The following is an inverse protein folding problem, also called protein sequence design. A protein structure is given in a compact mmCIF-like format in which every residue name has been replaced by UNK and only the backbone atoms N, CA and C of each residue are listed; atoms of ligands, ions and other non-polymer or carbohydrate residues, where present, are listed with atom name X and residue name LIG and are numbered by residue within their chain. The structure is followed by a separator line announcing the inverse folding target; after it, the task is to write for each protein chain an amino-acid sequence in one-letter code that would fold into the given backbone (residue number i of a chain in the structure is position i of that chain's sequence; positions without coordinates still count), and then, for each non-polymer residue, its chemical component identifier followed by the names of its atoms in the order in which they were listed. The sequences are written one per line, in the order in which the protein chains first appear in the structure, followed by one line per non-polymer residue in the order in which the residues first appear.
data_IF_878033522734
#
_entry.id   IF_878033522734
#
_cell.length_a   1.000
_cell.length_b   1.000
_cell.length_c   1.000
_cell.angle_alpha   90.00
_cell.angle_beta   90.00
_cell.angle_gamma   90.00
#
_symmetry.space_group_name_H-M   'P 1'
#
loop_
_entity.id
_entity.type
_entity.pdbx_description
1 polymer ?
#
# COMPACT_ATOMS: atom_id res chain seq x y z
N UNK A 1 -14.23 -60.05 33.85
CA UNK A 1 -14.98 -58.08 33.43
C UNK A 1 -14.05 -56.67 33.89
N UNK A 2 -13.39 -56.72 34.49
CA UNK A 2 -12.25 -55.60 34.76
C UNK A 2 -11.34 -55.33 33.86
N UNK A 3 -10.93 -55.94 32.58
CA UNK A 3 -10.13 -55.40 31.87
C UNK A 3 -10.25 -54.67 30.79
N UNK A 4 -11.69 -54.97 30.70
CA UNK A 4 -12.45 -54.58 28.85
C UNK A 4 -12.67 -52.30 29.79
N UNK A 5 -13.09 -52.43 30.95
CA UNK A 5 -13.52 -51.62 31.13
C UNK A 5 -12.25 -49.86 31.50
N UNK A 6 -11.05 -50.64 31.70
CA UNK A 6 -10.16 -49.35 31.64
C UNK A 6 -9.34 -48.75 30.18
N UNK A 7 -10.14 -49.75 29.32
CA UNK A 7 -9.37 -49.56 27.78
C UNK A 7 -10.60 -48.72 26.80
N UNK A 8 -11.53 -48.81 27.88
CA UNK A 8 -12.77 -47.99 27.09
C UNK A 8 -12.47 -46.03 27.90
N UNK A 9 -12.34 -46.43 28.85
CA UNK A 9 -11.82 -44.56 29.50
C UNK A 9 -11.02 -44.04 28.83
N UNK A 10 -9.64 -44.87 28.67
CA UNK A 10 -8.66 -44.74 27.85
C UNK A 10 -8.83 -44.03 26.59
N UNK A 11 -9.68 -44.48 25.42
CA UNK A 11 -9.91 -44.29 24.50
C UNK A 11 -10.77 -43.10 24.29
N UNK A 12 -11.84 -42.79 25.59
CA UNK A 12 -12.70 -41.68 25.58
C UNK A 12 -11.54 -40.04 26.02
N UNK A 13 -10.77 -40.58 26.84
CA UNK A 13 -9.64 -39.54 27.29
C UNK A 13 -8.92 -38.98 25.58
N UNK A 14 -8.68 -40.23 24.67
CA UNK A 14 -7.75 -39.91 23.90
C UNK A 14 -8.81 -39.20 22.75
N UNK A 15 -9.94 -39.16 22.73
CA UNK A 15 -10.94 -38.61 22.07
C UNK A 15 -11.31 -36.92 22.45
N UNK A 16 -10.97 -36.91 23.67
CA UNK A 16 -11.44 -35.49 24.60
C UNK A 16 -10.02 -34.56 23.96
N UNK A 17 -8.68 -35.50 24.24
CA UNK A 17 -7.66 -34.26 23.93
C UNK A 17 -7.58 -34.20 22.68
N UNK A 18 -8.69 -34.65 21.39
CA UNK A 18 -8.60 -34.22 20.47
C UNK A 18 -9.74 -32.66 19.85
N UNK A 19 -10.28 -32.64 20.68
CA UNK A 19 -11.26 -31.80 20.83
C UNK A 19 -11.04 -30.17 21.94
N UNK A 20 -9.52 -29.95 22.32
CA UNK A 20 -9.12 -28.30 21.98
C UNK A 20 -9.32 -27.52 20.89
N UNK A 21 -10.31 -26.70 21.05
CA UNK A 21 -10.41 -25.98 19.69
C UNK A 21 -8.65 -25.05 19.26
N UNK A 22 -8.03 -25.72 18.27
CA UNK A 22 -7.06 -24.87 18.25
C UNK A 22 -7.20 -23.82 17.83
N UNK A 23 -6.06 -22.61 18.73
CA UNK A 23 -6.31 -21.45 18.72
C UNK A 23 -5.64 -21.04 17.31
N UNK A 24 -6.78 -20.55 16.38
CA UNK A 24 -6.55 -20.03 15.40
C UNK A 24 -5.97 -18.24 15.23
N UNK A 25 -5.47 -18.52 13.78
CA UNK A 25 -5.05 -17.00 12.85
C UNK A 25 -6.78 -16.29 13.32
N UNK A 26 -7.50 -16.30 12.66
CA UNK A 26 -8.92 -15.80 12.92
C UNK A 26 -8.88 -14.92 14.43
N UNK A 27 -8.41 -16.35 15.07
CA UNK A 27 -8.67 -15.70 16.71
C UNK A 27 -7.69 -14.86 17.34
N UNK A 28 -6.80 -14.78 16.71
CA UNK A 28 -5.49 -14.18 17.03
C UNK A 28 -5.65 -12.97 16.68
N UNK A 29 -6.70 -12.17 15.32
CA UNK A 29 -6.46 -11.20 14.40
C UNK A 29 -8.14 -10.16 15.64
N UNK A 30 -8.81 -11.11 15.72
CA UNK A 30 -9.99 -10.97 16.78
C UNK A 30 -9.43 -10.24 18.41
N UNK A 31 -8.45 -10.88 18.70
CA UNK A 31 -7.97 -9.98 20.06
C UNK A 31 -7.00 -9.11 19.48
N UNK A 32 -6.02 -9.27 18.66
CA UNK A 32 -5.05 -8.11 18.58
C UNK A 32 -5.50 -6.73 17.88
N UNK A 33 -7.20 -6.79 17.35
CA UNK A 33 -8.12 -5.72 16.58
C UNK A 33 -7.99 -4.80 18.04
N UNK A 34 -8.63 -5.89 19.40
CA UNK A 34 -9.09 -5.04 20.58
C UNK A 34 -7.75 -4.61 21.28
N UNK A 35 -6.80 -5.30 21.09
CA UNK A 35 -5.55 -4.62 21.83
C UNK A 35 -4.76 -3.79 21.34
N UNK A 36 -5.01 -3.55 19.72
CA UNK A 36 -4.56 -2.54 19.51
C UNK A 36 -5.48 -1.18 19.09
N UNK A 37 -6.78 -1.00 19.77
CA UNK A 37 -7.47 0.66 19.93
C UNK A 37 -6.92 0.60 21.20
N UNK A 38 -6.84 -0.58 21.97
CA UNK A 38 -6.10 0.04 23.40
C UNK A 38 -4.66 0.68 23.65
N UNK A 39 -3.46 -0.37 22.95
CA UNK A 39 -3.13 0.54 22.98
C UNK A 39 -2.90 2.04 22.30
N UNK A 40 -3.20 2.04 21.42
CA UNK A 40 -3.86 3.69 20.86
C UNK A 40 -3.91 4.77 21.71
N UNK A 41 -5.27 4.21 22.70
CA UNK A 41 -5.50 4.90 24.18
C UNK A 41 -4.19 5.31 24.92
N UNK A 42 -3.94 4.14 25.47
CA UNK A 42 -2.63 4.95 26.23
C UNK A 42 -1.48 5.15 26.01
N UNK A 43 -1.15 4.79 24.49
CA UNK A 43 0.01 5.74 23.70
C UNK A 43 -0.10 7.38 23.97
N UNK A 44 -1.55 7.63 23.63
CA UNK A 44 -2.20 9.26 23.79
C UNK A 44 -2.10 9.37 24.87
N UNK A 45 -2.20 8.67 26.21
CA UNK A 45 -1.90 8.87 27.79
C UNK A 45 -0.75 8.48 27.91
N UNK A 46 0.29 8.16 27.58
CA UNK A 46 1.31 7.97 27.73
C UNK A 46 1.87 7.12 29.02
N UNK A 47 0.88 6.06 28.84
CA UNK A 47 1.21 5.10 29.89
C UNK A 47 1.73 3.92 28.91
N UNK A 48 2.67 4.37 28.94
CA UNK A 48 3.66 3.16 27.77
C UNK A 48 3.94 1.48 28.38
N UNK A 49 3.95 1.99 29.84
CA UNK A 49 4.02 0.35 30.62
C UNK A 49 3.09 -0.32 30.34
N UNK A 50 1.92 0.04 30.78
CA UNK A 50 1.01 -0.48 30.58
C UNK A 50 0.56 -1.14 28.98
N UNK A 51 0.81 -0.19 28.20
CA UNK A 51 1.05 -0.25 26.54
C UNK A 51 2.21 -1.46 26.41
N UNK A 52 3.40 -1.53 26.91
CA UNK A 52 4.16 -2.61 26.87
C UNK A 52 3.98 -3.48 27.13
N UNK A 53 3.13 -3.88 27.97
CA UNK A 53 2.61 -5.09 28.30
C UNK A 53 1.38 -6.30 27.80
N UNK A 54 0.72 -5.05 26.71
CA UNK A 54 0.16 -5.63 26.07
C UNK A 54 0.26 -6.24 24.50
N UNK A 55 1.89 -5.45 24.08
CA UNK A 55 2.78 -5.89 23.26
C UNK A 55 3.54 -7.28 23.72
N UNK A 56 3.68 -7.52 24.68
CA UNK A 56 4.40 -8.87 25.49
C UNK A 56 3.33 -9.63 25.62
N UNK A 57 2.04 -9.26 25.47
CA UNK A 57 0.88 -10.44 25.98
C UNK A 57 0.48 -10.77 23.93
N UNK A 58 1.02 -9.78 23.59
CA UNK A 58 0.60 -10.15 22.10
C UNK A 58 1.33 -11.22 21.51
N UNK A 59 2.78 -11.07 21.68
CA UNK A 59 3.48 -12.37 21.56
C UNK A 59 3.36 -13.47 21.55
N UNK A 60 2.83 -13.44 23.14
CA UNK A 60 2.81 -14.75 23.57
C UNK A 60 1.52 -15.38 22.77
N UNK A 61 0.91 -14.65 22.79
CA UNK A 61 -0.54 -15.38 21.95
C UNK A 61 -0.15 -16.08 20.97
N UNK A 62 0.57 -15.11 19.86
CA UNK A 62 0.98 -15.46 18.79
C UNK A 62 1.61 -16.73 18.13
N UNK A 63 2.20 -17.02 19.54
CA UNK A 63 3.11 -18.28 19.83
C UNK A 63 2.16 -19.44 20.21
N UNK A 64 0.72 -18.94 20.27
CA UNK A 64 -0.22 -20.13 20.67
C UNK A 64 -0.73 -20.27 19.35
N UNK A 65 -0.85 -19.62 18.19
CA UNK A 65 -1.39 -20.26 16.73
C UNK A 65 -1.03 -21.30 16.35
N UNK A 66 -1.98 -21.96 16.46
CA UNK A 66 -2.30 -23.08 15.40
C UNK A 66 -1.90 -22.76 13.95
N UNK A 67 -0.92 -23.77 12.95
CA UNK A 67 -0.85 -23.18 11.51
C UNK A 67 -2.05 -24.88 10.86
N UNK A 68 -3.07 -24.25 10.23
CA UNK A 68 -4.20 -25.22 9.45
C UNK A 68 -3.11 -25.82 8.22
N UNK A 69 -3.65 -27.17 7.31
CA UNK A 69 -2.93 -27.70 6.50
C UNK A 69 -3.66 -26.72 5.53
N UNK A 70 -4.25 -25.86 5.34
CA UNK A 70 -4.32 -24.64 3.97
C UNK A 70 -3.69 -23.47 4.31
N UNK A 71 -3.01 -23.58 3.17
CA UNK A 71 -1.14 -22.52 2.80
C UNK A 71 -0.14 -22.54 4.54
N UNK A 72 0.14 -23.82 5.07
CA UNK A 72 1.00 -22.95 6.17
C UNK A 72 2.30 -22.18 6.05
N UNK A 73 2.70 -22.08 4.69
CA UNK A 73 3.91 -20.78 4.20
C UNK A 73 3.57 -19.90 4.94
N UNK A 74 2.49 -19.47 3.71
CA UNK A 74 1.77 -18.13 3.82
C UNK A 74 0.98 -17.50 5.45
N UNK A 75 0.85 -18.61 5.87
CA UNK A 75 0.68 -18.72 7.81
C UNK A 75 1.98 -18.21 8.58
N UNK A 76 3.16 -18.67 8.49
CA UNK A 76 4.11 -18.66 8.75
C UNK A 76 4.96 -16.95 8.30
N UNK A 77 4.83 -16.75 7.11
CA UNK A 77 5.10 -15.57 6.71
C UNK A 77 4.40 -14.06 7.31
N UNK A 78 3.09 -14.25 7.10
CA UNK A 78 1.90 -14.02 7.75
C UNK A 78 2.39 -13.45 9.91
N UNK A 79 2.93 -14.61 10.47
CA UNK A 79 2.88 -14.71 11.87
C UNK A 79 4.60 -13.83 11.94
N UNK A 80 5.33 -13.94 10.96
CA UNK A 80 6.22 -13.41 11.11
C UNK A 80 6.61 -11.82 10.56
N UNK A 81 5.71 -11.56 9.94
CA UNK A 81 5.44 -10.35 9.78
C UNK A 81 4.80 -9.36 10.89
N UNK A 82 3.93 -10.04 11.26
CA UNK A 82 2.90 -9.72 13.08
C UNK A 82 4.03 -9.38 13.82
N UNK A 83 4.82 -10.26 14.00
CA UNK A 83 6.21 -10.56 15.27
C UNK A 83 6.87 -9.07 14.50
N UNK A 84 7.04 -9.07 13.61
CA UNK A 84 7.84 -7.62 13.23
C UNK A 84 7.79 -6.51 13.30
N UNK A 85 6.33 -6.11 13.37
CA UNK A 85 5.72 -5.07 13.49
C UNK A 85 5.30 -4.57 15.39
N UNK A 86 5.15 -6.29 15.88
CA UNK A 86 4.29 -5.92 17.25
C UNK A 86 6.26 -5.27 17.90
N UNK A 87 6.92 -6.01 17.42
CA UNK A 87 8.71 -6.05 18.17
C UNK A 87 9.38 -4.00 18.18
N UNK A 88 8.27 -3.87 16.67
CA UNK A 88 8.80 -2.37 16.10
C UNK A 88 8.21 -1.81 17.67
N UNK A 89 6.69 -1.90 17.61
CA UNK A 89 5.85 -0.88 18.40
C UNK A 89 6.84 -0.83 19.66
N UNK A 90 7.10 -2.51 20.47
CA UNK A 90 7.57 -2.70 21.67
C UNK A 90 8.60 -2.03 21.70
N UNK A 91 9.73 -1.55 20.38
CA UNK A 91 10.76 -0.36 20.38
C UNK A 91 10.64 0.91 20.79
N UNK A 92 9.44 1.16 20.47
CA UNK A 92 8.91 2.57 19.83
C UNK A 92 8.78 2.83 21.54
N UNK A 93 7.62 2.22 22.61
CA UNK A 93 7.45 2.34 23.76
C UNK A 93 8.60 2.32 24.76
N UNK A 94 9.71 1.02 24.91
CA UNK A 94 10.58 0.99 25.24
C UNK A 94 11.90 1.91 25.29
N UNK A 95 11.70 2.71 23.92
CA UNK A 95 12.27 4.04 23.78
C UNK A 95 11.94 5.32 24.89
N UNK A 96 10.40 5.91 24.48
CA UNK A 96 10.19 6.53 25.55
C UNK A 96 10.05 6.11 26.81
N UNK A 97 9.93 5.08 27.57
CA UNK A 97 10.09 4.89 28.51
C UNK A 97 11.78 5.02 28.96
N UNK A 98 12.70 5.55 27.99
CA UNK A 98 14.19 5.35 28.47
C UNK A 98 14.93 4.02 28.55
N UNK A 99 13.74 2.97 28.02
CA UNK A 99 14.87 1.84 28.62
C UNK A 99 15.36 1.21 26.61
N UNK A 100 16.60 2.07 26.86
CA UNK A 100 17.68 2.18 25.55
C UNK A 100 17.74 0.90 25.18
N UNK A 101 18.80 0.11 26.02
CA UNK A 101 19.14 -1.44 25.61
C UNK A 101 17.79 -1.90 25.07
N UNK A 102 17.07 -2.26 26.21
CA UNK A 102 15.33 -2.80 25.78
C UNK A 102 15.10 -2.31 24.39
N UNK A 103 15.09 -1.40 23.75
CA UNK A 103 14.51 -0.48 22.81
C UNK A 103 15.27 -1.10 21.33
N UNK A 104 16.07 -0.97 21.82
CA UNK A 104 17.65 -1.49 20.54
C UNK A 104 17.67 -3.09 20.41
N UNK A 105 17.06 -3.68 21.34
CA UNK A 105 17.61 -5.13 21.26
C UNK A 105 15.72 -5.43 20.79
N UNK A 106 14.57 -4.98 20.97
CA UNK A 106 13.45 -4.86 20.48
C UNK A 106 12.93 -4.69 19.15
N UNK A 107 14.07 -3.46 18.70
CA UNK A 107 14.50 -3.13 16.88
C UNK A 107 14.83 -3.92 16.40
N UNK A 108 15.73 -4.46 16.37
CA UNK A 108 16.93 -5.31 16.39
C UNK A 108 15.52 -7.25 15.97
N UNK A 109 15.39 -7.71 16.96
CA UNK A 109 13.80 -8.41 16.83
C UNK A 109 12.95 -7.91 15.61
N UNK A 110 12.61 -7.21 15.34
CA UNK A 110 12.11 -6.38 14.13
C UNK A 110 12.34 -6.74 13.14
N UNK A 111 13.58 -6.10 13.13
CA UNK A 111 14.07 -6.59 11.88
C UNK A 111 14.99 -7.64 11.75
N UNK A 112 14.72 -8.53 12.14
CA UNK A 112 15.01 -10.19 12.03
C UNK A 112 14.00 -10.96 12.00
N UNK A 113 12.87 -10.53 12.27
CA UNK A 113 11.38 -10.98 11.53
C UNK A 113 11.18 -10.33 10.28
N UNK A 114 11.37 -9.30 9.90
CA UNK A 114 11.52 -8.60 8.03
C UNK A 114 11.19 -7.58 7.97
N UNK A 115 10.98 -6.77 9.38
CA UNK A 115 10.82 -5.11 9.17
C UNK A 115 11.76 -4.89 8.72
N UNK A 116 11.30 -3.48 7.56
CA UNK A 116 12.37 -3.25 6.90
C UNK A 116 11.91 -1.87 6.38
N UNK A 117 11.14 -0.89 7.03
CA UNK A 117 10.86 0.53 6.62
C UNK A 117 12.07 1.70 7.47
N UNK A 118 13.07 1.84 6.52
CA UNK A 118 14.17 2.86 7.27
C UNK A 118 13.75 3.99 7.56
N UNK A 119 12.53 4.56 6.28
CA UNK A 119 12.29 6.39 6.45
C UNK A 119 11.35 6.47 7.41
N UNK A 120 10.58 5.36 7.76
CA UNK A 120 9.30 5.56 9.10
C UNK A 120 10.57 5.38 10.23
N UNK A 121 11.14 4.79 10.50
CA UNK A 121 12.29 4.07 11.36
C UNK A 121 13.09 5.72 12.05
N UNK A 122 13.44 6.28 11.12
CA UNK A 122 14.22 7.22 10.45
C UNK A 122 13.79 8.59 11.13
N UNK A 123 12.32 8.10 11.17
CA UNK A 123 11.88 9.88 11.21
C UNK A 123 10.76 9.90 12.62
N UNK A 124 10.82 8.23 13.03
CA UNK A 124 9.84 8.29 14.35
C UNK A 124 10.10 9.25 15.22
N UNK A 125 9.29 9.59 16.07
CA UNK A 125 9.09 10.54 17.17
C UNK A 125 9.73 9.64 18.67
N UNK A 126 9.13 8.23 18.64
CA UNK A 126 9.12 7.80 19.60
C UNK A 126 10.48 6.70 19.78
N UNK A 127 11.34 7.22 18.61
CA UNK A 127 13.10 6.68 18.86
C UNK A 127 13.74 7.73 19.27
N UNK A 128 13.29 9.08 19.98
CA UNK A 128 14.15 10.21 20.27
C UNK A 128 15.16 9.84 21.56
N UNK A 129 15.00 8.78 21.87
CA UNK A 129 16.02 8.45 23.67
C UNK A 129 17.14 7.74 22.88
N UNK A 130 16.84 6.96 21.56
CA UNK A 130 18.00 6.48 21.19
C UNK A 130 18.17 6.82 19.93
N UNK A 131 17.69 7.86 18.95
CA UNK A 131 18.36 8.26 17.69
C UNK A 131 19.78 8.52 17.99
N UNK A 132 20.33 8.86 18.64
CA UNK A 132 21.71 9.04 18.75
C UNK A 132 22.56 7.69 19.29
N UNK A 133 22.08 6.70 19.53
CA UNK A 133 22.78 5.77 20.10
C UNK A 133 23.49 4.90 19.04
N UNK A 134 24.74 4.68 18.81
CA UNK A 134 25.21 4.22 17.93
C UNK A 134 25.08 2.29 17.48
N UNK A 135 24.05 1.74 18.63
CA UNK A 135 23.20 0.43 17.92
C UNK A 135 22.12 1.00 17.06
N UNK A 136 21.72 1.75 17.41
CA UNK A 136 20.50 2.25 16.70
C UNK A 136 20.98 2.58 15.23
N UNK A 137 22.11 3.22 15.19
CA UNK A 137 22.40 3.77 14.16
C UNK A 137 22.92 2.79 13.03
N UNK A 138 23.44 1.73 13.76
CA UNK A 138 23.92 0.56 13.05
C UNK A 138 22.55 -0.15 12.29
N UNK A 139 21.87 -0.51 12.95
CA UNK A 139 20.66 -0.67 12.68
C UNK A 139 19.66 -0.35 11.93
N UNK A 140 19.83 1.37 12.02
CA UNK A 140 18.78 2.19 10.77
C UNK A 140 19.74 1.91 9.13
N UNK A 141 21.09 2.16 9.50
CA UNK A 141 21.65 1.51 8.49
C UNK A 141 21.24 -0.01 7.47
N UNK A 142 21.00 -1.02 8.46
CA UNK A 142 20.51 -2.53 8.10
C UNK A 142 19.59 -2.18 6.87
N UNK A 143 18.51 -1.35 7.46
CA UNK A 143 17.04 -0.88 6.84
C UNK A 143 17.26 0.10 5.41
N UNK A 144 18.58 0.49 5.28
CA UNK A 144 18.69 1.57 4.36
C UNK A 144 18.49 1.19 3.07
N UNK A 145 18.72 -0.43 2.28
CA UNK A 145 18.66 -0.65 1.44
C UNK A 145 17.32 -1.12 1.17
N UNK A 146 16.45 -0.80 1.57
CA UNK A 146 15.16 -1.06 1.47
C UNK A 146 14.29 0.07 1.48
N UNK A 147 15.04 1.06 1.58
CA UNK A 147 14.47 2.34 1.14
C UNK A 147 14.13 2.25 -0.74
N UNK A 148 13.17 2.64 -0.77
CA UNK A 148 12.33 2.56 -1.94
C UNK A 148 13.28 3.81 -2.98
N UNK A 149 13.28 4.69 -1.98
CA UNK A 149 14.13 6.13 -2.78
C UNK A 149 15.72 5.61 -2.66
N UNK A 150 16.21 4.82 -2.27
CA UNK A 150 17.57 4.34 -2.79
C UNK A 150 17.62 3.27 -3.54
N UNK A 151 16.71 2.62 -3.33
CA UNK A 151 16.55 1.85 -4.49
C UNK A 151 16.22 2.20 -5.90
N UNK A 152 15.29 2.98 -5.91
CA UNK A 152 14.90 3.80 -7.17
C UNK A 152 16.70 4.67 -7.82
N UNK A 153 18.01 5.60 -6.56
CA UNK A 153 18.45 5.82 -7.09
C UNK A 153 19.89 4.81 -7.82
N UNK A 154 19.92 3.41 -7.32
CA UNK A 154 20.91 2.96 -7.79
C UNK A 154 19.94 2.41 -9.07
N UNK A 155 18.99 2.22 -9.46
CA UNK A 155 18.20 1.80 -10.37
C UNK A 155 18.83 1.98 -11.85
N UNK A 156 19.59 3.33 -11.73
CA UNK A 156 20.07 4.23 -13.44
C UNK A 156 18.73 4.42 -13.90
N UNK A 157 19.34 4.93 -15.32
CA UNK A 157 18.23 5.42 -16.30
C UNK A 157 16.99 4.73 -17.22
N UNK A 158 16.22 4.95 -17.56
CA UNK A 158 15.40 4.05 -18.42
C UNK A 158 16.24 3.39 -19.48
N UNK A 159 15.79 1.98 -19.85
CA UNK A 159 16.30 1.47 -20.98
C UNK A 159 15.55 2.86 -21.91
N UNK A 160 16.50 2.61 -23.21
CA UNK A 160 16.22 3.62 -24.43
C UNK A 160 16.19 2.44 -25.73
N UNK A 161 16.41 1.34 -25.12
CA UNK A 161 16.48 0.17 -26.53
C UNK A 161 15.41 -0.16 -27.20
N UNK A 162 14.54 0.20 -27.72
CA UNK A 162 13.33 -0.07 -28.76
C UNK A 162 13.56 -1.59 -29.13
N UNK A 163 12.80 -2.27 -28.68
CA UNK A 163 12.91 -4.25 -29.32
C UNK A 163 11.67 -3.73 -30.41
N UNK A 164 12.59 -4.07 -31.66
CA UNK A 164 11.67 -3.66 -32.86
C UNK A 164 10.41 -4.76 -32.61
N UNK A 165 10.23 -6.44 -32.06
CA UNK A 165 9.21 -6.86 -31.15
C UNK A 165 7.82 -6.27 -30.75
N UNK A 166 7.74 -5.10 -30.29
CA UNK A 166 6.86 -4.21 -29.52
C UNK A 166 5.72 -3.76 -31.32
N UNK A 167 4.72 -4.01 -30.17
CA UNK A 167 3.38 -3.28 -31.42
C UNK A 167 3.57 -2.21 -31.06
N UNK A 168 3.52 -1.29 -32.29
CA UNK A 168 3.41 0.20 -32.23
C UNK A 168 1.86 0.45 -31.70
N UNK A 169 2.11 1.54 -30.97
CA UNK A 169 0.85 2.19 -29.71
C UNK A 169 0.13 2.89 -30.51
N UNK A 170 -1.00 2.65 -30.08
CA UNK A 170 -2.11 3.71 -31.33
C UNK A 170 -2.82 3.92 -30.35
N UNK A 171 -3.76 5.28 -30.80
CA UNK A 171 -4.51 5.80 -29.86
C UNK A 171 -6.41 5.60 -30.42
N UNK A 172 -7.06 4.84 -30.03
CA UNK A 172 -8.33 4.74 -30.29
C UNK A 172 -9.48 6.47 -30.82
N UNK A 173 -9.96 6.51 -31.68
CA UNK A 173 -10.13 7.72 -32.26
C UNK A 173 -11.67 8.65 -31.37
N UNK A 174 -11.50 9.72 -30.99
CA UNK A 174 -12.70 10.07 -30.01
C UNK A 174 -13.48 9.88 -30.52
N UNK A 175 -14.06 10.11 -32.07
CA UNK A 175 -15.54 9.48 -32.75
C UNK A 175 -15.56 7.62 -32.48
N UNK A 176 -15.28 6.72 -31.67
CA UNK A 176 -15.43 5.74 -31.66
C UNK A 176 -16.22 5.53 -30.77
N UNK A 177 -17.44 4.75 -31.51
CA UNK A 177 -18.84 4.27 -30.69
C UNK A 177 -18.95 4.48 -29.44
N UNK A 178 -17.67 3.41 -28.70
CA UNK A 178 -17.34 3.19 -27.03
C UNK A 178 -17.00 4.39 -26.35
N UNK A 179 -16.36 5.40 -26.84
CA UNK A 179 -15.80 6.62 -26.56
C UNK A 179 -16.60 7.34 -26.69
N UNK A 180 -17.50 8.09 -27.54
CA UNK A 180 -18.91 8.91 -27.79
C UNK A 180 -19.83 8.18 -26.32
N UNK A 181 -19.88 7.27 -26.09
CA UNK A 181 -20.86 6.63 -25.48
C UNK A 181 -20.58 7.01 -24.30
N UNK A 182 -19.29 6.78 -23.71
CA UNK A 182 -18.52 7.17 -22.46
C UNK A 182 -18.73 8.78 -22.19
N UNK A 183 -18.55 9.47 -23.33
CA UNK A 183 -18.37 11.23 -23.71
C UNK A 183 -19.84 11.42 -22.88
N UNK A 184 -21.03 10.64 -23.33
CA UNK A 184 -22.25 11.05 -23.16
C UNK A 184 -22.66 10.38 -22.15
N UNK A 185 -22.44 9.41 -21.39
CA UNK A 185 -22.84 8.90 -20.32
C UNK A 185 -22.47 9.86 -18.88
N UNK A 186 -21.20 10.23 -18.85
CA UNK A 186 -21.14 10.77 -18.23
C UNK A 186 -20.90 12.96 -18.32
N UNK A 187 -21.61 13.15 -19.71
CA UNK A 187 -21.53 14.65 -20.24
C UNK A 187 -20.41 15.14 -19.75
N UNK A 188 -19.49 14.67 -20.59
CA UNK A 188 -17.88 15.17 -20.39
C UNK A 188 -17.71 16.11 -20.76
N UNK A 189 -18.29 17.06 -21.44
CA UNK A 189 -18.14 18.46 -22.27
C UNK A 189 -19.05 19.45 -20.73
N UNK A 190 -19.76 19.06 -20.32
CA UNK A 190 -20.05 19.55 -18.95
C UNK A 190 -18.97 19.28 -17.84
N UNK A 191 -18.66 18.28 -17.63
CA UNK A 191 -17.71 18.21 -16.81
C UNK A 191 -16.18 18.51 -16.70
N UNK A 192 -15.85 18.60 -18.55
CA UNK A 192 -14.33 19.52 -18.55
C UNK A 192 -14.57 20.86 -18.63
N UNK A 193 -15.64 21.58 -19.00
CA UNK A 193 -16.07 22.66 -19.04
C UNK A 193 -15.51 23.64 -19.87
N UNK A 194 -15.24 24.87 -19.92
CA UNK A 194 -15.15 25.66 -21.32
C UNK A 194 -13.63 26.35 -21.36
N UNK A 195 -13.09 26.00 -20.03
CA UNK A 195 -11.18 26.26 -19.65
C UNK A 195 -10.49 25.79 -21.42
N UNK A 196 -9.10 26.09 -20.96
CA UNK A 196 -8.06 25.57 -21.55
C UNK A 196 -8.08 23.93 -21.47
N UNK A 197 -7.09 23.65 -22.27
CA UNK A 197 -6.59 21.84 -22.39
C UNK A 197 -6.56 21.71 -20.90
N UNK A 198 -5.70 22.40 -20.00
CA UNK A 198 -4.72 22.19 -18.64
C UNK A 198 -6.49 21.98 -17.61
N UNK A 199 -6.96 23.16 -18.09
CA UNK A 199 -8.28 23.23 -16.95
C UNK A 199 -9.66 21.92 -17.11
N UNK A 200 -9.47 21.39 -18.84
CA UNK A 200 -9.88 20.46 -18.72
C UNK A 200 -9.64 19.17 -18.18
N UNK A 201 -8.09 19.17 -18.28
CA UNK A 201 -7.36 17.90 -17.64
C UNK A 201 -8.09 17.76 -16.38
N UNK A 202 -7.77 18.92 -15.90
CA UNK A 202 -7.59 19.12 -14.10
C UNK A 202 -9.29 18.63 -13.69
N UNK A 203 -10.18 18.92 -14.19
CA UNK A 203 -11.40 19.01 -13.85
C UNK A 203 -11.72 17.53 -14.16
N UNK A 204 -11.34 16.45 -15.11
CA UNK A 204 -11.83 15.27 -15.27
C UNK A 204 -11.05 14.58 -14.42
N UNK A 205 -9.96 14.83 -14.27
CA UNK A 205 -8.90 14.34 -13.01
C UNK A 205 -10.16 14.40 -11.73
N UNK A 206 -10.65 15.42 -11.33
CA UNK A 206 -11.17 15.63 -9.90
C UNK A 206 -12.26 15.10 -10.13
N UNK A 207 -13.05 15.08 -11.38
CA UNK A 207 -14.49 14.53 -11.20
C UNK A 207 -14.04 12.92 -10.72
N UNK A 208 -13.26 12.29 -11.70
CA UNK A 208 -13.46 10.73 -11.04
C UNK A 208 -12.66 10.59 -9.47
N UNK A 209 -11.45 11.33 -9.14
CA UNK A 209 -11.47 11.46 -7.99
C UNK A 209 -12.90 11.67 -6.56
N UNK A 210 -13.55 12.40 -6.90
CA UNK A 210 -14.56 13.11 -6.07
C UNK A 210 -16.07 11.89 -5.99
N UNK A 211 -15.45 11.01 -7.29
CA UNK A 211 -17.28 10.27 -7.67
C UNK A 211 -16.91 8.69 -7.62
N UNK A 212 -16.12 8.34 -7.19
CA UNK A 212 -15.58 7.13 -6.89
C UNK A 212 -14.38 6.63 -6.07
N UNK A 213 -15.00 6.69 -4.67
CA UNK A 213 -13.98 6.26 -3.63
C UNK A 213 -12.95 5.25 -3.94
N UNK A 214 -11.57 5.47 -3.72
CA UNK A 214 -10.72 4.71 -3.74
C UNK A 214 -10.76 3.89 -2.59
N UNK A 215 -10.23 1.95 -2.75
CA UNK A 215 -9.95 1.32 -1.74
C UNK A 215 -8.78 0.05 -2.27
N UNK A 216 -7.74 0.21 -1.85
CA UNK A 216 -6.40 -0.51 -2.72
C UNK A 216 -6.68 -2.26 -2.15
N UNK A 217 -7.54 -2.46 -1.29
CA UNK A 217 -7.76 -3.90 -0.98
C UNK A 217 -9.15 -4.28 -1.81
N UNK A 218 -9.94 -3.37 -2.55
CA UNK A 218 -10.86 -4.21 -3.44
C UNK A 218 -10.46 -3.94 -4.79
N UNK A 219 -10.72 -5.27 -5.21
CA UNK A 219 -10.61 -5.78 -6.55
C UNK A 219 -11.98 -5.69 -6.72
N UNK A 220 -12.52 -5.09 -7.82
CA UNK A 220 -13.93 -4.55 -7.97
C UNK A 220 -13.80 -5.83 -9.14
N UNK A 221 -15.01 -6.43 -9.03
CA UNK A 221 -15.54 -8.02 -10.22
C UNK A 221 -16.38 -7.11 -11.16
N UNK A 222 -16.03 -6.33 -11.74
CA UNK A 222 -16.71 -5.63 -12.96
C UNK A 222 -15.86 -5.59 -13.91
N UNK A 223 -16.43 -5.11 -15.35
CA UNK A 223 -15.59 -4.79 -16.59
C UNK A 223 -15.00 -3.58 -16.25
N UNK A 224 -13.88 -3.93 -17.51
CA UNK A 224 -12.17 -2.96 -17.02
C UNK A 224 -12.66 -1.62 -17.92
N UNK A 225 -13.83 -0.67 -17.88
CA UNK A 225 -14.59 0.00 -18.51
C UNK A 225 -14.59 1.36 -17.84
N UNK A 226 -14.80 2.57 -17.99
CA UNK A 226 -15.08 3.92 -16.86
C UNK A 226 -16.90 3.39 -16.41
N UNK A 227 -17.88 3.04 -17.37
CA UNK A 227 -19.06 2.88 -16.89
C UNK A 227 -19.22 1.79 -15.90
N UNK A 228 -18.89 0.72 -16.51
CA UNK A 228 -19.45 -0.11 -15.41
C UNK A 228 -17.81 0.21 -13.76
N UNK A 229 -16.82 0.43 -13.80
CA UNK A 229 -16.21 0.87 -12.72
C UNK A 229 -16.99 1.61 -11.96
N UNK A 230 -17.37 3.10 -12.42
CA UNK A 230 -18.50 3.41 -12.15
C UNK A 230 -19.95 3.18 -11.33
N UNK A 231 -20.30 2.40 -12.32
CA UNK A 231 -21.22 1.73 -12.00
C UNK A 231 -21.33 0.72 -10.30
N UNK A 232 -20.48 -0.24 -10.58
CA UNK A 232 -20.25 -0.73 -9.88
C UNK A 232 -19.91 -0.05 -7.94
N UNK A 233 -19.46 1.16 -8.36
CA UNK A 233 -19.12 1.64 -6.88
C UNK A 233 -20.36 2.03 -6.59
N UNK A 234 -21.58 2.64 -7.43
CA UNK A 234 -22.80 3.67 -7.12
C UNK A 234 -23.19 2.33 -6.46
N UNK A 235 -23.87 1.59 -7.05
CA UNK A 235 -24.39 -0.02 -6.71
C UNK A 235 -23.81 -0.47 -5.35
N UNK A 236 -22.64 -0.41 -5.17
CA UNK A 236 -21.95 -1.59 -3.94
C UNK A 236 -21.66 -0.32 -3.07
N UNK A 237 -21.65 0.92 -3.17
CA UNK A 237 -21.05 1.88 -2.55
C UNK A 237 -19.48 1.71 -1.85
N UNK A 238 -18.80 0.12 -2.40
CA UNK A 238 -17.60 -0.16 -2.34
C UNK A 238 -16.75 1.07 -2.97
N UNK A 239 -15.27 1.01 -2.52
CA UNK A 239 -14.27 1.88 -3.36
C UNK A 239 -13.88 0.92 -4.51
N UNK A 240 -12.62 1.36 -4.92
CA UNK A 240 -12.15 0.59 -6.01
C UNK A 240 -10.89 0.94 -6.14
N UNK A 241 -10.09 0.09 -6.36
CA UNK A 241 -8.21 0.57 -6.53
C UNK A 241 -7.95 1.44 -7.49
N UNK A 242 -6.75 1.65 -7.61
CA UNK A 242 -5.83 2.39 -8.22
C UNK A 242 -5.98 2.27 -9.56
N UNK A 243 -5.93 0.79 -10.17
CA UNK A 243 -6.33 0.77 -11.06
C UNK A 243 -7.29 0.89 -11.92
N UNK A 244 -8.19 0.75 -11.42
CA UNK A 244 -10.08 1.20 -11.64
C UNK A 244 -10.05 2.49 -12.18
N UNK A 245 -9.44 3.62 -11.62
CA UNK A 245 -9.80 4.30 -11.45
C UNK A 245 -8.87 5.36 -12.40
N UNK A 246 -7.67 5.00 -12.63
CA UNK A 246 -6.86 5.02 -13.71
C UNK A 246 -7.29 4.79 -15.30
N UNK A 247 -8.00 3.53 -15.14
CA UNK A 247 -8.82 3.23 -16.29
C UNK A 247 -9.84 4.51 -16.41
N UNK A 248 -10.71 4.56 -15.67
CA UNK A 248 -12.15 5.28 -15.94
C UNK A 248 -11.21 6.55 -16.66
N UNK A 249 -10.32 7.38 -15.38
CA UNK A 249 -9.52 8.45 -16.48
C UNK A 249 -9.31 8.79 -17.75
N UNK A 250 -8.81 7.23 -17.88
CA UNK A 250 -7.66 7.07 -18.77
C UNK A 250 -8.95 7.49 -20.64
N UNK A 251 -9.67 6.61 -20.18
CA UNK A 251 -11.28 6.70 -20.88
C UNK A 251 -11.75 7.73 -21.34
N UNK A 252 -11.96 8.54 -20.40
CA UNK A 252 -12.58 10.05 -20.27
C UNK A 252 -11.69 10.85 -20.76
N UNK A 253 -10.32 11.04 -20.88
CA UNK A 253 -9.59 11.82 -21.68
C UNK A 253 -9.97 11.49 -22.77
N UNK A 254 -9.63 9.94 -23.69
CA UNK A 254 -9.60 9.92 -25.21
C UNK A 254 -10.93 10.02 -25.52
N UNK A 255 -12.16 10.03 -24.71
CA UNK A 255 -13.65 10.35 -24.85
C UNK A 255 -13.36 11.92 -25.38
N UNK A 256 -12.55 12.31 -24.61
CA UNK A 256 -12.41 14.36 -25.39
C UNK A 256 -11.20 14.08 -25.93
N UNK A 257 -10.98 13.23 -26.67
CA UNK A 257 -9.51 13.15 -27.37
C UNK A 257 -8.38 13.92 -27.34
N UNK A 258 -8.16 13.64 -25.62
CA UNK A 258 -6.94 13.98 -25.11
C UNK A 258 -6.06 12.55 -25.03
N UNK A 259 -4.90 12.39 -25.38
CA UNK A 259 -4.15 11.53 -25.72
C UNK A 259 -3.62 11.11 -24.41
N UNK A 260 -4.05 9.70 -23.76
CA UNK A 260 -3.74 9.55 -22.45
C UNK A 260 -3.51 7.42 -22.36
N UNK A 261 -2.33 7.41 -21.58
CA UNK A 261 -2.71 5.88 -21.30
C UNK A 261 -2.44 5.93 -19.08
N UNK A 262 -2.46 4.79 -19.10
CA UNK A 262 -2.08 4.57 -17.68
C UNK A 262 -0.59 3.73 -17.61
N UNK A 263 -0.30 3.86 -16.56
CA UNK A 263 0.68 3.20 -16.11
C UNK A 263 0.81 2.59 -15.02
N UNK A 264 1.21 1.61 -15.03
CA UNK A 264 1.70 0.48 -13.60
C UNK A 264 2.84 0.92 -12.58
N UNK A 265 2.92 1.38 -12.01
CA UNK A 265 4.68 1.68 -11.25
C UNK A 265 4.54 0.45 -10.60
N UNK A 266 5.67 -0.67 -10.80
CA UNK A 266 6.04 -1.64 -10.25
C UNK A 266 7.18 -1.48 -9.45
N UNK A 267 7.18 -1.98 -8.13
CA UNK A 267 8.45 -2.42 -7.43
C UNK A 267 9.73 -2.88 -7.84
N UNK A 268 10.77 -2.73 -7.79
CA UNK A 268 11.87 -3.65 -8.40
C UNK A 268 12.19 -5.49 -8.25
N UNK A 269 11.65 -5.53 -7.18
CA UNK A 269 11.42 -6.95 -6.18
C UNK A 269 10.26 -7.56 -6.86
N UNK A 270 9.81 -8.44 -7.76
CA UNK A 270 9.31 -9.05 -8.63
C UNK A 270 8.07 -9.92 -7.65
N UNK A 271 8.79 -10.31 -6.08
CA UNK A 271 7.74 -10.47 -5.42
C UNK A 271 7.22 -9.55 -4.20
N UNK A 272 7.23 -8.22 -4.73
CA UNK A 272 6.43 -7.35 -3.98
C UNK A 272 5.43 -6.71 -4.86
N UNK A 273 4.18 -7.28 -4.09
CA UNK A 273 2.77 -6.47 -4.71
C UNK A 273 2.47 -5.48 -4.72
N UNK A 274 3.32 -4.47 -3.54
CA UNK A 274 2.83 -2.87 -3.29
C UNK A 274 3.41 -2.74 -5.01
N UNK A 275 2.12 -1.93 -6.12
CA UNK A 275 2.51 -1.30 -7.28
C UNK A 275 1.44 0.35 -7.83
N UNK A 276 1.15 0.74 -7.81
CA UNK A 276 0.55 2.13 -7.96
C UNK A 276 0.41 2.33 -9.27
N UNK A 277 -0.75 2.24 -9.64
CA UNK A 277 -1.18 2.90 -11.33
C UNK A 277 -1.86 4.58 -11.04
N UNK A 278 -1.20 4.96 -12.07
CA UNK A 278 -1.56 6.39 -12.27
C UNK A 278 -1.37 6.26 -13.91
N UNK A 279 -1.72 7.56 -14.61
CA UNK A 279 -2.22 8.22 -15.63
C UNK A 279 -0.82 8.94 -16.26
N UNK A 280 -0.58 9.07 -17.50
CA UNK A 280 0.25 9.56 -18.43
C UNK A 280 -0.58 10.29 -19.38
N UNK A 281 -0.51 11.76 -19.72
CA UNK A 281 -1.82 12.15 -20.79
C UNK A 281 -0.75 13.00 -21.20
N UNK A 282 -1.14 13.67 -22.58
CA UNK A 282 -0.27 14.90 -23.53
C UNK A 282 -1.15 15.90 -23.46
N UNK A 283 -0.49 16.63 -23.12
CA UNK A 283 -0.82 18.13 -23.61
C UNK A 283 -0.62 18.82 -24.48
N UNK A 284 -1.11 18.85 -25.38
CA UNK A 284 -1.27 19.60 -26.47
C UNK A 284 -0.65 21.06 -26.36
N UNK A 285 -1.09 21.59 -25.33
CA UNK A 285 -0.55 23.27 -25.26
C UNK A 285 0.63 23.28 -24.50
N UNK A 286 1.34 21.79 -23.71
CA UNK A 286 2.29 22.32 -23.51
C UNK A 286 3.41 21.20 -24.64
N UNK A 287 3.06 20.61 -25.65
CA UNK A 287 4.14 19.66 -26.62
C UNK A 287 4.08 18.76 -25.15
N UNK A 288 3.90 18.11 -24.32
CA UNK A 288 4.62 17.35 -23.56
C UNK A 288 3.51 16.65 -22.95
N UNK A 289 4.02 15.16 -22.15
CA UNK A 289 3.16 14.20 -21.31
C UNK A 289 3.33 14.73 -19.73
N UNK A 290 2.09 14.66 -19.11
CA UNK A 290 2.65 14.62 -17.68
C UNK A 290 1.69 13.88 -16.75
N UNK A 291 1.87 13.63 -15.53
CA UNK A 291 1.86 12.93 -14.68
C UNK A 291 0.69 13.10 -13.73
N UNK A 292 -0.12 12.49 -13.67
CA UNK A 292 -1.66 12.48 -13.52
C UNK A 292 -2.22 11.16 -12.39
N UNK A 293 -2.81 11.51 -11.14
CA UNK A 293 -3.20 10.53 -10.60
C UNK A 293 -4.22 10.60 -9.41
N UNK A 294 -5.22 9.77 -10.11
CA UNK A 294 -6.86 9.75 -10.00
C UNK A 294 -6.85 9.70 -8.56
N UNK A 295 -5.80 8.72 -7.89
CA UNK A 295 -6.33 8.07 -7.07
C UNK A 295 -5.77 9.35 -6.08
N UNK A 296 -4.95 10.14 -5.75
CA UNK A 296 -4.38 11.03 -4.88
C UNK A 296 -5.01 12.61 -5.45
N UNK A 297 -6.22 12.61 -6.55
CA UNK A 297 -6.08 14.13 -7.30
C UNK A 297 -5.03 14.67 -7.59
N UNK A 298 -3.55 14.37 -7.68
CA UNK A 298 -2.52 15.21 -7.52
C UNK A 298 -1.82 14.63 -8.79
N UNK A 299 -1.33 15.70 -9.30
CA UNK A 299 0.06 16.06 -10.11
C UNK A 299 1.13 16.52 -10.14
N UNK A 300 2.34 17.16 -10.38
CA UNK A 300 3.38 17.03 -10.02
C UNK A 300 4.11 18.37 -10.90
N UNK A 301 4.23 19.17 -10.01
CA UNK A 301 5.62 20.30 -10.74
C UNK A 301 7.12 20.31 -9.83
N UNK A 302 7.44 20.92 -10.79
CA UNK A 302 8.80 21.26 -10.52
C UNK A 302 9.13 22.91 -9.73
N UNK A 303 9.96 22.82 -8.77
CA UNK A 303 9.87 24.52 -8.15
C UNK A 303 9.50 25.68 -8.91
N UNK A 304 9.36 25.54 -10.47
CA UNK A 304 8.92 26.58 -10.98
C UNK A 304 7.74 26.67 -11.62
N UNK A 305 6.95 26.34 -10.97
CA UNK A 305 5.62 25.51 -11.39
C UNK A 305 5.41 24.69 -12.69
N UNK A 306 6.07 23.96 -13.38
CA UNK A 306 6.31 23.31 -14.64
C UNK A 306 5.59 21.88 -14.15
N UNK A 307 4.71 21.75 -15.04
CA UNK A 307 4.03 20.39 -15.06
C UNK A 307 5.39 19.51 -15.60
N UNK A 308 5.45 18.14 -14.70
CA UNK A 308 5.71 17.09 -14.61
C UNK A 308 5.93 15.77 -15.43
N UNK A 309 6.26 15.13 -16.45
CA UNK A 309 5.92 13.87 -16.68
C UNK A 309 5.88 12.56 -16.26
N UNK A 310 6.46 11.78 -16.01
CA UNK A 310 6.69 10.08 -15.42
C UNK A 310 8.05 10.18 -15.18
N UNK A 311 8.88 10.43 -16.39
CA UNK A 311 10.54 10.47 -16.31
C UNK A 311 10.97 11.31 -15.61
N UNK A 312 10.67 12.65 -15.76
CA UNK A 312 10.96 14.31 -15.23
C UNK A 312 11.13 13.65 -13.62
N UNK A 313 9.50 13.02 -13.43
CA UNK A 313 9.04 12.76 -11.93
C UNK A 313 10.85 11.84 -11.55
N UNK A 314 10.66 10.64 -11.65
CA UNK A 314 11.34 9.80 -11.75
C UNK A 314 13.07 10.42 -11.41
N UNK A 315 13.72 11.18 -12.96
CA UNK A 315 15.03 11.44 -12.65
C UNK A 315 15.30 12.63 -11.31
N UNK A 316 13.98 13.50 -11.03
CA UNK A 316 14.12 14.75 -9.95
C UNK A 316 13.85 13.32 -8.96
N UNK A 317 13.01 12.44 -8.59
CA UNK A 317 13.62 11.80 -7.47
C UNK A 317 14.92 11.34 -7.06
N UNK A 318 15.47 10.42 -8.35
CA UNK A 318 17.20 10.20 -8.53
C UNK A 318 18.15 11.13 -7.61
N UNK A 319 17.93 12.53 -8.20
CA UNK A 319 18.59 13.42 -8.39
C UNK A 319 18.59 14.53 -6.80
N UNK A 320 17.98 14.03 -6.36
CA UNK A 320 17.03 14.49 -5.26
C UNK A 320 16.55 16.26 -5.21
N UNK A 321 16.26 16.46 -6.67
CA UNK A 321 15.58 17.60 -7.51
C UNK A 321 14.24 17.90 -6.69
N UNK A 322 13.62 18.94 -5.89
CA UNK A 322 12.32 19.39 -5.87
C UNK A 322 11.19 18.78 -6.18
N UNK A 323 10.14 17.96 -5.67
CA UNK A 323 9.23 18.38 -6.77
C UNK A 323 7.94 18.52 -5.41
N UNK A 324 6.85 19.12 -5.91
CA UNK A 324 5.69 20.10 -6.11
C UNK A 324 4.47 19.26 -6.26
N UNK A 325 4.05 18.86 -5.42
CA UNK A 325 2.34 18.57 -5.18
C UNK A 325 1.51 19.52 -5.08
N UNK A 326 0.40 19.62 -6.28
CA UNK A 326 -0.59 20.44 -6.11
C UNK A 326 -1.65 20.61 -4.75
#
# INVERSE_FOLDING_TARGET
MKKYFLFFILSLFALYAKAQSSYTLGDYFNYFQQAGDKCQQLHKEGKYQEEEEIFISNLKKLEEVSLTEEDPKRQKNLIEALKANIYYNLACVRSLQNKKKEAIEALEKAIAFGYNDYRHTKTDEDFINIRKEKKFLVLLEKLRPFDKLVILQQAGGYQKQHTDTLPRFTYQSAKDPSLEHVRNYFKLDSVAGKGDELSKIFNLLRFVHNNIAHDGGNYALCEFDAIDIYNYHKATKKGVNCRHLAITLNEMYLAMGIPSRYVTCMPKDPNDMDCHVINSVYSQQLQKWIWIDPTNNAYVKDENGNLLSIAEVRDRLIHNKPLVLN
#
